data_IF_563126477564
#
_entry.id   IF_563126477564
#
_cell.length_a   1.000
_cell.length_b   1.000
_cell.length_c   1.000
_cell.angle_alpha   90.00
_cell.angle_beta   90.00
_cell.angle_gamma   90.00
#
_symmetry.space_group_name_H-M   'P 1'
#
loop_
_entity.id
_entity.type
_entity.pdbx_description
1 polymer ?
#
# COMPACT_ATOMS: atom_id res chain seq x y z
N UNK A 1 -14.94 -19.64 10.39
CA UNK A 1 -13.45 -19.07 11.66
C UNK A 1 -12.51 -18.78 11.01
N UNK A 2 -11.63 -17.96 10.75
CA UNK A 2 -10.43 -17.48 10.25
C UNK A 2 -9.66 -18.34 11.02
N UNK A 3 -8.51 -18.68 10.74
CA UNK A 3 -7.17 -19.23 10.77
C UNK A 3 -6.30 -18.13 11.23
N UNK A 4 -5.88 -17.86 12.55
CA UNK A 4 -4.47 -17.03 12.50
C UNK A 4 -3.42 -17.76 13.13
N UNK A 5 -2.30 -17.32 12.70
CA UNK A 5 -1.20 -17.55 13.90
C UNK A 5 -1.36 -16.50 14.48
N UNK A 6 -0.29 -17.15 15.64
CA UNK A 6 -0.47 -16.61 17.17
C UNK A 6 0.03 -15.08 17.14
N UNK A 7 1.26 -14.63 16.46
CA UNK A 7 1.57 -13.19 15.75
C UNK A 7 0.35 -12.12 15.73
N UNK A 8 -0.15 -12.65 14.87
CA UNK A 8 -1.35 -11.99 13.66
C UNK A 8 -2.58 -11.93 14.99
N UNK A 9 -2.29 -12.60 15.89
CA UNK A 9 -3.74 -12.79 16.70
C UNK A 9 -4.07 -11.79 17.64
N UNK A 10 -2.13 -12.07 18.29
CA UNK A 10 -1.81 -10.87 19.21
C UNK A 10 -2.03 -9.40 18.94
N UNK A 11 -1.89 -9.23 17.96
CA UNK A 11 -1.87 -7.90 17.08
C UNK A 11 -3.15 -7.33 17.29
N UNK A 12 -3.78 -7.89 16.41
CA UNK A 12 -5.46 -8.19 16.31
C UNK A 12 -6.05 -7.83 17.52
N UNK A 13 -6.02 -8.50 18.66
CA UNK A 13 -5.89 -8.21 20.38
C UNK A 13 -5.66 -6.70 20.97
N UNK A 14 -4.36 -6.79 20.80
CA UNK A 14 -3.74 -5.72 21.11
C UNK A 14 -4.46 -4.06 20.53
N UNK A 15 -4.71 -4.71 19.07
CA UNK A 15 -5.58 -3.36 18.43
C UNK A 15 -6.91 -3.02 18.52
N UNK A 16 -7.65 -4.11 18.75
CA UNK A 16 -9.19 -3.83 19.92
C UNK A 16 -9.09 -3.52 20.95
N UNK A 17 -8.15 -4.17 21.64
CA UNK A 17 -8.30 -3.03 23.18
C UNK A 17 -7.85 -2.14 23.22
N UNK A 18 -7.07 -1.59 22.48
CA UNK A 18 -6.48 -0.22 22.26
C UNK A 18 -7.85 0.72 21.84
N UNK A 19 -8.56 0.26 21.05
CA UNK A 19 -10.25 0.81 20.77
C UNK A 19 -11.06 0.64 21.39
N UNK A 20 -11.00 -0.20 22.43
CA UNK A 20 -11.74 -0.57 23.52
C UNK A 20 -13.11 -1.18 22.98
N UNK A 21 -12.78 -2.24 22.08
CA UNK A 21 -14.00 -2.72 21.32
C UNK A 21 -13.27 -4.27 20.99
N UNK A 22 -14.45 -4.98 20.62
CA UNK A 22 -14.42 -6.67 20.72
C UNK A 22 -13.34 -6.94 19.42
N UNK A 23 -12.61 -8.13 19.98
CA UNK A 23 -11.73 -8.72 18.32
C UNK A 23 -12.53 -8.45 16.85
N UNK A 24 -13.37 -9.06 16.90
CA UNK A 24 -14.76 -9.22 15.86
C UNK A 24 -15.28 -8.17 15.57
N UNK A 25 -15.30 -6.84 16.25
CA UNK A 25 -15.97 -5.56 15.80
C UNK A 25 -14.39 -4.92 15.44
N UNK A 26 -13.51 -4.88 15.62
CA UNK A 26 -12.33 -4.31 15.02
C UNK A 26 -12.13 -5.20 13.81
N UNK A 27 -11.66 -5.88 13.99
CA UNK A 27 -11.84 -7.06 12.20
C UNK A 27 -12.99 -6.51 11.44
N UNK A 28 -14.09 -6.50 11.94
CA UNK A 28 -15.34 -6.08 10.99
C UNK A 28 -14.94 -4.88 10.43
N UNK A 29 -14.42 -3.68 11.24
CA UNK A 29 -14.40 -2.36 11.10
C UNK A 29 -13.34 -2.05 9.99
N UNK A 30 -12.27 -2.59 10.29
CA UNK A 30 -10.73 -2.38 9.82
C UNK A 30 -11.05 -2.87 8.45
N UNK A 31 -11.33 -4.40 8.09
CA UNK A 31 -12.02 -5.22 6.82
C UNK A 31 -12.93 -4.34 6.01
N UNK A 32 -13.74 -3.76 6.58
CA UNK A 32 -15.07 -3.42 5.33
C UNK A 32 -14.73 -2.23 5.31
N UNK A 33 -13.73 -0.71 5.81
CA UNK A 33 -13.21 0.43 5.56
C UNK A 33 -11.98 0.21 4.80
N UNK A 34 -11.47 -1.07 4.98
CA UNK A 34 -10.05 -1.71 3.53
C UNK A 34 -10.45 -1.64 2.37
N UNK A 35 -11.69 -2.80 2.29
CA UNK A 35 -12.23 -3.61 1.02
C UNK A 35 -13.18 -2.41 0.83
N UNK A 36 -13.33 -1.40 0.88
CA UNK A 36 -13.89 -0.03 0.10
C UNK A 36 -13.23 0.96 -0.46
N UNK A 37 -11.99 0.90 0.40
CA UNK A 37 -10.86 1.63 -0.49
C UNK A 37 -10.16 1.02 -1.57
N UNK A 38 -9.87 -0.42 -1.79
CA UNK A 38 -9.67 -1.01 -2.81
C UNK A 38 -10.73 -0.98 -3.42
N UNK A 39 -11.98 -1.29 -3.57
CA UNK A 39 -12.58 -0.83 -4.46
C UNK A 39 -12.95 0.42 -5.10
N UNK A 40 -12.87 1.74 -4.21
CA UNK A 40 -12.71 2.58 -4.86
C UNK A 40 -11.41 3.12 -6.01
N UNK A 41 -10.68 2.92 -5.16
CA UNK A 41 -9.30 2.65 -5.91
C UNK A 41 -8.69 1.97 -7.65
N UNK A 42 -9.41 1.08 -7.15
CA UNK A 42 -9.32 0.15 -8.81
C UNK A 42 -10.65 0.59 -9.90
N UNK A 43 -12.03 1.19 -8.86
CA UNK A 43 -12.56 2.38 -10.02
C UNK A 43 -12.51 3.61 -10.51
N UNK A 44 -11.54 3.83 -9.25
CA UNK A 44 -11.13 5.15 -10.02
C UNK A 44 -9.46 5.46 -10.93
N UNK A 45 -9.12 4.25 -10.72
CA UNK A 45 -7.74 4.01 -11.47
C UNK A 45 -6.60 5.23 -10.65
N UNK A 46 -7.26 4.98 -9.30
CA UNK A 46 -6.60 6.25 -8.32
C UNK A 46 -5.29 4.99 -7.42
N UNK A 47 -3.91 5.61 -7.25
CA UNK A 47 -2.90 4.45 -6.87
C UNK A 47 -2.57 5.01 -5.33
N UNK A 48 -3.57 4.14 -4.86
CA UNK A 48 -3.67 4.73 -2.51
C UNK A 48 -2.03 3.94 -2.39
N UNK A 49 -1.13 4.97 -1.57
CA UNK A 49 -0.22 5.16 -1.64
C UNK A 49 -0.13 5.13 0.20
N UNK A 50 0.75 3.99 1.35
CA UNK A 50 1.23 4.52 2.41
C UNK A 50 1.67 5.74 2.67
N UNK A 51 1.76 6.32 4.34
CA UNK A 51 2.35 7.30 4.19
C UNK A 51 3.83 7.26 3.93
N UNK A 52 4.69 6.02 3.94
CA UNK A 52 6.23 6.18 3.67
C UNK A 52 6.27 5.99 2.10
N UNK A 53 5.40 5.72 1.49
CA UNK A 53 5.59 5.72 0.22
C UNK A 53 4.81 7.02 -0.64
N UNK A 54 3.85 7.56 -0.42
CA UNK A 54 3.71 9.16 -0.27
C UNK A 54 4.89 9.73 0.21
N UNK A 55 5.48 9.72 1.24
CA UNK A 55 6.87 10.88 1.43
C UNK A 55 7.84 10.23 0.34
N UNK A 56 8.36 8.96 0.12
CA UNK A 56 9.27 8.60 -1.08
C UNK A 56 8.46 9.02 -2.22
N UNK A 57 7.53 9.06 -2.90
CA UNK A 57 7.39 9.84 -4.10
C UNK A 57 7.57 11.09 -4.01
N UNK A 58 6.99 12.20 -2.97
CA UNK A 58 7.06 13.47 -3.12
C UNK A 58 8.53 13.81 -3.03
N UNK A 59 9.35 12.97 -2.22
CA UNK A 59 10.94 13.60 -2.59
C UNK A 59 11.26 13.07 -3.86
N UNK A 60 11.04 11.90 -4.57
CA UNK A 60 11.05 11.57 -6.03
C UNK A 60 10.85 12.45 -6.99
N UNK A 61 9.94 13.63 -6.57
CA UNK A 61 9.63 14.55 -7.71
C UNK A 61 10.08 15.85 -7.20
N UNK A 62 10.45 16.17 -5.95
CA UNK A 62 11.33 17.11 -5.25
C UNK A 62 12.34 17.32 -6.23
N UNK A 63 13.72 15.93 -6.21
CA UNK A 63 14.81 15.68 -6.47
C UNK A 63 15.01 14.31 -7.72
N UNK A 64 14.34 14.60 -8.75
CA UNK A 64 14.37 13.19 -9.46
C UNK A 64 15.78 13.01 -9.83
N UNK A 65 15.84 11.21 -9.84
CA UNK A 65 16.86 10.57 -9.61
C UNK A 65 17.33 10.62 -11.06
N UNK A 66 18.45 10.58 -11.17
CA UNK A 66 19.06 10.24 -12.84
C UNK A 66 19.07 9.00 -13.23
N UNK A 67 18.62 9.25 -14.76
CA UNK A 67 18.15 7.84 -15.26
C UNK A 67 19.52 6.62 -15.26
N UNK A 68 19.30 5.61 -15.09
CA UNK A 68 20.67 4.68 -14.38
C UNK A 68 20.92 4.35 -16.13
N UNK A 69 22.18 3.31 -16.73
CA UNK A 69 22.82 3.20 -17.64
C UNK A 69 21.58 1.81 -18.04
N UNK A 70 21.27 1.30 -17.09
CA UNK A 70 19.62 0.19 -18.37
C UNK A 70 18.56 0.72 -18.51
N UNK A 71 18.26 1.74 -17.68
CA UNK A 71 17.04 2.63 -18.53
C UNK A 71 17.36 3.17 -19.76
N UNK A 72 18.58 4.08 -19.68
CA UNK A 72 19.00 4.34 -20.79
C UNK A 72 19.11 3.81 -22.18
N UNK A 73 19.63 2.09 -21.98
CA UNK A 73 19.36 1.39 -23.08
C UNK A 73 18.03 1.03 -23.32
N UNK A 74 17.04 0.69 -22.58
CA UNK A 74 15.64 0.51 -22.83
C UNK A 74 15.20 1.53 -23.41
N UNK A 75 15.38 3.00 -23.15
CA UNK A 75 15.07 4.31 -24.18
C UNK A 75 15.24 4.15 -25.38
N UNK A 76 16.83 3.86 -25.32
CA UNK A 76 17.27 3.55 -26.97
C UNK A 76 16.62 2.42 -27.73
N UNK A 77 15.90 1.44 -26.84
CA UNK A 77 15.11 0.28 -27.47
C UNK A 77 13.71 0.91 -28.02
N UNK A 78 13.04 1.44 -27.02
CA UNK A 78 11.96 2.13 -27.28
C UNK A 78 11.42 2.98 -28.38
N UNK A 79 12.72 3.30 -28.42
CA UNK A 79 12.82 4.74 -29.49
C UNK A 79 12.84 4.33 -31.07
N UNK A 80 13.27 3.01 -31.20
CA UNK A 80 12.93 2.36 -32.29
C UNK A 80 14.45 2.70 -33.03
N UNK A 81 15.40 3.27 -32.05
CA UNK A 81 17.09 4.03 -32.60
C UNK A 81 18.14 3.06 -32.73
N UNK A 82 17.72 1.76 -33.17
CA UNK A 82 18.92 0.18 -33.08
C UNK A 82 20.14 0.96 -34.58
#
# INVERSE_FOLDING_TARGET
MVRLDADSKQALTDAAQLRRISVSDYVRTVTVAQARREVASAREQTVLLSPDEQLAFWRALQAPPKLTPAQKRLAVIMRGTQ
#
